data_IF_567002588803
#
_entry.id   IF_567002588803
#
_cell.length_a   1.000
_cell.length_b   1.000
_cell.length_c   1.000
_cell.angle_alpha   90.00
_cell.angle_beta   90.00
_cell.angle_gamma   90.00
#
_symmetry.space_group_name_H-M   'P 1'
#
loop_
_entity.id
_entity.type
_entity.pdbx_description
1 polymer ?
#
# COMPACT_ATOMS: atom_id res chain seq x y z
N UNK A 1 -0.21 -0.65 -15.28
CA UNK A 1 -0.39 -0.07 -14.40
C UNK A 1 -1.17 -0.39 -13.52
N UNK A 2 -1.47 -0.39 -12.00
CA UNK A 2 -2.78 -0.98 -11.20
C UNK A 2 -4.02 -0.87 -11.44
N UNK A 3 -5.04 -0.82 -11.61
CA UNK A 3 -6.51 -0.08 -11.40
C UNK A 3 -6.81 -0.05 -9.75
N UNK A 4 -6.21 -1.13 -9.17
CA UNK A 4 -6.76 -1.23 -7.87
C UNK A 4 -5.89 -0.14 -6.72
N UNK A 5 -5.41 1.12 -7.38
CA UNK A 5 -4.75 1.96 -6.81
C UNK A 5 -5.79 2.85 -7.25
N UNK A 6 -6.17 3.75 -6.13
CA UNK A 6 -6.97 5.04 -6.60
C UNK A 6 -6.22 6.40 -6.05
N UNK A 7 -6.25 7.30 -6.93
CA UNK A 7 -5.04 8.46 -6.65
C UNK A 7 -6.01 9.69 -6.04
N UNK A 8 -6.40 10.31 -4.75
CA UNK A 8 -6.84 11.08 -4.60
C UNK A 8 -6.21 12.80 -4.81
N UNK A 9 -7.13 14.03 -5.12
CA UNK A 9 -6.01 14.72 -5.31
C UNK A 9 -5.69 15.61 -3.95
N UNK A 10 -6.87 15.72 -2.97
CA UNK A 10 -6.99 16.29 -1.96
C UNK A 10 -7.17 15.50 -0.55
N UNK A 11 -6.13 15.44 0.57
CA UNK A 11 -4.84 15.81 0.18
C UNK A 11 -4.14 14.71 -1.14
N UNK A 12 -3.02 14.93 -1.80
CA UNK A 12 -2.55 14.17 -3.01
C UNK A 12 -2.51 12.90 -2.13
N UNK A 13 -2.69 11.48 -2.50
CA UNK A 13 -2.88 10.06 -2.03
C UNK A 13 -3.04 9.11 -3.21
N UNK A 14 -2.12 8.46 -2.52
CA UNK A 14 -2.63 7.04 -3.20
C UNK A 14 -3.46 6.40 -2.51
N UNK A 15 -4.42 4.97 -2.65
CA UNK A 15 -5.42 4.38 -1.77
C UNK A 15 -5.99 2.84 -2.02
N UNK A 16 -5.50 1.86 -1.50
CA UNK A 16 -6.14 0.59 -2.19
C UNK A 16 -6.29 -0.35 -1.21
N UNK A 17 -7.25 -0.86 -1.31
CA UNK A 17 -7.60 -2.25 -0.53
C UNK A 17 -6.82 -3.61 -1.02
N UNK A 18 -6.51 -4.37 -0.12
CA UNK A 18 -5.99 -5.75 -0.25
C UNK A 18 -7.14 -6.49 0.69
N UNK A 19 -7.58 -7.54 -0.40
CA UNK A 19 -8.12 -8.67 0.17
C UNK A 19 -7.03 -10.13 0.45
N UNK A 20 -7.32 -10.90 1.41
CA UNK A 20 -6.26 -11.81 2.11
C UNK A 20 -7.54 -12.77 1.72
N UNK A 21 -7.42 -13.90 1.59
CA UNK A 21 -8.14 -15.42 1.50
C UNK A 21 -8.18 -15.91 3.20
N UNK A 22 -6.86 -15.49 4.20
CA UNK A 22 -6.98 -15.64 5.81
C UNK A 22 -6.27 -14.22 6.14
N UNK A 23 -6.19 -14.69 7.80
CA UNK A 23 -5.68 -13.96 8.66
C UNK A 23 -3.75 -13.95 8.59
N UNK A 24 -3.56 -15.39 8.09
CA UNK A 24 -2.28 -15.96 8.12
C UNK A 24 -1.73 -14.77 6.78
N UNK A 25 -2.12 -14.69 5.88
CA UNK A 25 -1.41 -14.38 4.53
C UNK A 25 -1.57 -12.98 4.68
N UNK A 26 -2.68 -12.30 5.38
CA UNK A 26 -2.63 -11.09 5.68
C UNK A 26 -1.31 -10.27 6.68
N UNK A 27 -1.35 -11.08 7.67
CA UNK A 27 -0.02 -10.67 8.65
C UNK A 27 1.12 -11.21 7.70
N UNK A 28 1.44 -11.71 6.91
CA UNK A 28 2.53 -12.21 6.57
C UNK A 28 2.43 -10.85 5.71
N UNK A 29 1.78 -10.69 4.75
CA UNK A 29 1.94 -9.15 4.12
C UNK A 29 1.85 -8.31 4.72
N UNK A 30 1.74 -7.75 5.92
CA UNK A 30 2.26 -6.76 7.20
C UNK A 30 3.08 -6.63 7.51
N UNK A 31 4.10 -7.55 7.59
CA UNK A 31 5.76 -7.99 8.05
C UNK A 31 6.35 -7.89 7.02
N UNK A 32 6.06 -8.12 5.58
CA UNK A 32 6.86 -7.71 4.49
C UNK A 32 6.61 -6.53 4.19
N UNK A 33 5.81 -5.87 4.36
CA UNK A 33 5.84 -4.90 3.92
C UNK A 33 6.12 -3.32 5.46
N UNK A 34 5.98 -3.81 6.07
CA UNK A 34 6.72 -3.19 7.39
C UNK A 34 8.42 -3.21 6.70
N UNK A 35 9.18 -4.12 6.43
CA UNK A 35 10.24 -4.52 5.80
C UNK A 35 10.64 -3.31 4.63
N UNK A 36 9.38 -3.51 4.06
CA UNK A 36 9.64 -2.29 2.82
C UNK A 36 9.49 -1.15 3.21
N UNK A 37 9.09 -0.66 3.78
CA UNK A 37 8.85 0.95 4.61
C UNK A 37 10.00 1.19 5.27
N UNK A 38 10.77 0.60 5.77
CA UNK A 38 11.98 0.67 6.52
C UNK A 38 13.04 0.70 5.48
N UNK A 39 12.90 -0.29 4.72
CA UNK A 39 13.74 -0.31 3.65
C UNK A 39 14.10 0.85 2.59
N UNK A 40 12.87 1.56 2.17
CA UNK A 40 12.26 2.69 1.68
C UNK A 40 12.09 4.24 2.74
N UNK A 41 12.34 4.52 3.38
CA UNK A 41 11.85 5.47 4.41
C UNK A 41 10.35 5.75 3.99
N UNK A 42 9.41 4.91 3.57
CA UNK A 42 8.13 5.50 3.64
C UNK A 42 7.27 4.60 4.43
N UNK A 43 6.49 5.47 4.92
CA UNK A 43 5.70 4.77 6.16
C UNK A 43 3.45 4.95 5.87
N UNK A 44 3.36 4.68 4.67
CA UNK A 44 2.09 4.71 4.69
C UNK A 44 0.81 4.69 6.08
N UNK A 45 0.20 4.97 5.76
CA UNK A 45 -0.97 4.27 6.99
C UNK A 45 -1.96 3.53 6.43
N UNK A 46 -1.61 2.77 7.35
CA UNK A 46 -2.57 1.05 6.85
C UNK A 46 -3.39 0.69 8.04
N UNK A 47 -5.07 0.22 7.49
CA UNK A 47 -5.72 -0.17 8.82
C UNK A 47 -6.33 -1.71 8.47
N UNK A 48 -6.49 -2.68 9.00
CA UNK A 48 -6.76 -3.83 8.56
C UNK A 48 -8.24 -4.31 9.53
N UNK A 49 -8.76 -5.55 8.67
CA UNK A 49 -9.70 -6.60 9.56
C UNK A 49 -9.05 -7.50 9.89
N UNK A 50 -9.88 -8.73 9.82
CA UNK A 50 -9.26 -10.43 9.24
C UNK A 50 -8.86 -10.69 8.11
N UNK A 51 -9.36 -10.13 7.20
CA UNK A 51 -8.88 -10.65 5.57
C UNK A 51 -8.60 -9.15 4.79
N UNK A 52 -7.94 -8.22 5.03
CA UNK A 52 -8.09 -6.95 3.97
C UNK A 52 -7.26 -6.07 4.88
N UNK A 53 -6.50 -5.01 4.09
CA UNK A 53 -5.65 -3.92 4.80
C UNK A 53 -6.10 -2.77 3.90
N UNK A 54 -6.33 -2.01 4.45
CA UNK A 54 -6.36 -0.74 3.16
C UNK A 54 -5.11 0.34 3.70
N UNK A 55 -4.80 0.44 2.18
CA UNK A 55 -3.12 1.46 2.65
C UNK A 55 -3.95 2.32 2.17
N UNK A 56 -3.02 3.63 2.64
CA UNK A 56 -2.97 5.14 2.30
C UNK A 56 -1.71 5.42 2.32
N UNK A 57 -1.07 5.80 0.87
CA UNK A 57 0.61 6.38 1.04
C UNK A 57 0.16 7.80 0.55
N UNK A 58 0.32 8.91 1.10
CA UNK A 58 0.43 10.22 0.87
C UNK A 58 1.54 10.59 0.64
N UNK A 59 0.99 12.20 0.05
CA UNK A 59 2.21 12.63 -0.86
C UNK A 59 3.34 13.22 0.34
N UNK A 60 4.49 13.62 0.27
CA UNK A 60 5.23 14.30 1.18
C UNK A 60 5.12 15.39 1.38
N UNK A 61 5.17 15.86 2.89
CA UNK A 61 4.99 16.72 3.78
C UNK A 61 5.06 18.50 2.86
N UNK A 62 3.61 18.93 2.73
CA UNK A 62 3.85 20.45 1.71
C UNK A 62 4.11 20.10 0.42
N UNK A 63 3.68 18.81 -0.36
CA UNK A 63 3.69 18.83 -1.26
C UNK A 63 2.48 18.62 -1.89
N UNK A 64 1.76 19.18 -2.86
CA UNK A 64 0.21 18.56 -3.56
C UNK A 64 0.52 17.73 -4.60
N UNK A 65 1.51 16.51 -4.99
CA UNK A 65 1.55 16.06 -5.86
C UNK A 65 1.96 14.52 -5.49
N UNK A 66 1.96 13.88 -5.65
CA UNK A 66 2.69 12.70 -5.50
C UNK A 66 3.76 12.30 -6.33
N UNK A 67 4.71 11.96 -6.19
CA UNK A 67 5.94 11.78 -6.85
C UNK A 67 6.53 10.36 -7.13
N UNK A 68 7.37 9.94 -7.66
CA UNK A 68 7.73 8.72 -8.07
C UNK A 68 8.05 7.43 -6.98
N UNK A 69 8.26 8.10 -6.18
CA UNK A 69 8.83 7.33 -4.73
C UNK A 69 7.12 7.05 -4.21
N UNK A 70 6.40 7.95 -4.42
CA UNK A 70 5.09 7.51 -3.80
C UNK A 70 4.35 6.23 -4.95
N UNK A 71 4.73 6.51 -5.80
CA UNK A 71 4.66 5.43 -6.62
C UNK A 71 5.05 4.03 -7.08
N UNK A 72 6.41 4.58 -6.68
CA UNK A 72 7.14 3.13 -6.47
C UNK A 72 7.24 2.16 -5.37
N UNK A 73 6.86 3.01 -4.40
CA UNK A 73 6.19 1.92 -2.95
C UNK A 73 4.71 1.57 -3.31
N UNK A 74 4.39 2.06 -3.52
CA UNK A 74 2.55 0.95 -4.51
C UNK A 74 3.01 -0.56 -4.83
N UNK A 75 4.27 0.15 -5.93
CA UNK A 75 4.50 -0.98 -6.87
C UNK A 75 5.27 -2.11 -6.01
N UNK A 76 6.28 -1.58 -5.37
CA UNK A 76 6.67 -2.38 -4.34
C UNK A 76 5.33 -3.69 -3.19
N UNK A 77 4.71 -2.59 -2.89
CA UNK A 77 3.63 -3.23 -1.97
C UNK A 77 2.74 -4.39 -2.96
N UNK A 78 2.37 -3.80 -3.85
CA UNK A 78 1.90 -4.92 -5.00
C UNK A 78 2.39 -5.99 -5.75
N UNK A 79 4.05 -6.33 -5.53
CA UNK A 79 4.61 -7.64 -5.57
C UNK A 79 4.95 -8.13 -4.56
N UNK A 80 4.08 -7.88 -3.45
CA UNK A 80 3.81 -8.69 -2.13
C UNK A 80 3.32 -9.58 -2.08
N UNK A 81 1.92 -9.27 -2.90
CA UNK A 81 0.74 -9.77 -2.80
C UNK A 81 1.33 -11.14 -3.86
N UNK A 82 0.93 -12.02 -3.32
CA UNK A 82 1.05 -13.31 -4.70
C UNK A 82 -0.63 -13.21 -5.13
N UNK A 83 -0.22 -13.78 -6.13
CA UNK A 83 -1.37 -13.63 -7.20
C UNK A 83 -2.62 -14.07 -6.44
N UNK A 84 -2.91 -14.68 -5.90
CA UNK A 84 -4.49 -15.02 -5.14
C UNK A 84 -4.74 -13.96 -4.23
N UNK A 85 -3.96 -12.94 -4.01
CA UNK A 85 -4.33 -11.71 -2.92
C UNK A 85 -5.53 -11.28 -3.13
N UNK A 86 -5.42 -10.74 -3.95
CA UNK A 86 -6.82 -9.79 -4.78
C UNK A 86 -7.06 -10.43 -6.26
N UNK A 87 -7.01 -11.36 -6.65
CA UNK A 87 -7.69 -11.62 -8.13
C UNK A 87 -8.85 -11.34 -7.86
#
# INVERSE_FOLDING_TARGET
>A
MNDQWQERPRPARLERRYQFENYAALSDFLDCAAGVSEREGLYPDMSFGRDYVNVTIHADEGSTTLDERQRHFATLLDALCPQGANA
#
